data_IF_875846426235
#
_entry.id   IF_875846426235
#
_cell.length_a   1.000
_cell.length_b   1.000
_cell.length_c   1.000
_cell.angle_alpha   90.00
_cell.angle_beta   90.00
_cell.angle_gamma   90.00
#
_symmetry.space_group_name_H-M   'P 1'
#
loop_
_entity.id
_entity.type
_entity.pdbx_description
1 polymer ?
#
# COMPACT_ATOMS: atom_id res chain seq x y z
N UNK A 1 -27.60 -56.26 3.32
CA UNK A 1 -26.02 -55.32 3.00
C UNK A 1 -26.44 -54.12 2.36
N UNK A 2 -26.59 -52.61 3.28
CA UNK A 2 -26.45 -51.45 2.67
C UNK A 2 -25.08 -50.55 2.98
N UNK A 3 -24.56 -50.47 1.56
CA UNK A 3 -23.14 -49.66 2.43
C UNK A 3 -23.79 -47.89 1.66
N UNK A 4 -23.35 -47.42 3.14
CA UNK A 4 -23.81 -46.24 3.14
C UNK A 4 -22.49 -44.89 2.43
N UNK A 5 -22.49 -44.20 1.48
CA UNK A 5 -21.57 -43.58 0.50
C UNK A 5 -21.65 -42.00 1.19
N UNK A 6 -20.23 -42.06 2.29
CA UNK A 6 -19.96 -40.72 3.01
C UNK A 6 -19.27 -39.61 1.90
N UNK A 7 -20.00 -38.74 1.35
CA UNK A 7 -19.60 -37.23 0.66
C UNK A 7 -19.19 -36.49 1.22
N UNK A 8 -17.87 -36.49 1.15
CA UNK A 8 -16.80 -35.51 1.58
C UNK A 8 -16.94 -34.50 0.63
N UNK A 9 -17.27 -32.92 1.06
CA UNK A 9 -17.46 -31.94 0.23
C UNK A 9 -15.98 -31.01 0.44
N UNK A 10 -15.46 -30.96 -0.58
CA UNK A 10 -13.95 -30.32 0.17
C UNK A 10 -14.61 -28.50 0.15
N UNK A 11 -14.57 -27.66 1.33
CA UNK A 11 -14.28 -26.34 1.00
C UNK A 11 -12.72 -25.92 0.64
N UNK A 12 -12.67 -25.36 -0.53
CA UNK A 12 -11.93 -24.24 -0.96
C UNK A 12 -11.82 -23.24 -0.04
N UNK A 13 -10.59 -22.33 0.47
CA UNK A 13 -10.52 -21.39 1.24
C UNK A 13 -10.21 -20.89 0.24
N UNK A 14 -10.65 -19.48 0.23
CA UNK A 14 -10.62 -18.48 -0.85
C UNK A 14 -9.76 -17.36 -0.09
N UNK A 15 -8.22 -17.09 -0.50
CA UNK A 15 -7.29 -16.50 0.06
C UNK A 15 -7.77 -15.20 -0.19
N UNK A 16 -7.57 -14.28 0.33
CA UNK A 16 -8.39 -12.76 -0.05
C UNK A 16 -6.85 -12.12 -0.38
N UNK A 17 -6.21 -12.00 -0.93
CA UNK A 17 -4.74 -10.81 -1.43
C UNK A 17 -5.10 -9.17 -1.25
N UNK A 18 -4.69 -9.26 -0.11
CA UNK A 18 -5.12 -7.87 0.02
C UNK A 18 -4.13 -6.71 -0.60
N UNK A 19 -4.87 -5.75 -1.65
CA UNK A 19 -4.27 -5.17 -2.97
C UNK A 19 -2.89 -4.43 -2.31
N UNK A 20 -1.76 -4.66 -2.56
CA UNK A 20 -1.06 -3.36 -2.49
C UNK A 20 -1.11 -1.68 -2.84
N UNK A 21 -0.79 -1.06 -1.87
CA UNK A 21 -1.24 0.79 -2.64
C UNK A 21 -0.54 1.06 -3.51
N UNK A 22 0.02 0.54 -4.36
CA UNK A 22 1.15 0.74 -5.08
C UNK A 22 0.68 -0.61 -6.60
N UNK A 23 -0.32 -1.02 -6.44
CA UNK A 23 -1.00 -1.78 -7.20
C UNK A 23 -1.89 -1.05 -8.47
N UNK A 24 -1.99 -1.17 -9.59
CA UNK A 24 -3.48 -0.79 -9.94
C UNK A 24 -4.42 -1.44 -9.29
N UNK A 25 -5.80 -0.01 -9.12
CA UNK A 25 -6.85 -0.51 -8.80
C UNK A 25 -7.43 0.66 -9.38
N UNK A 26 -8.64 0.14 -10.00
CA UNK A 26 -9.98 0.23 -10.58
C UNK A 26 -10.93 1.43 -8.99
N UNK A 27 -11.28 2.53 -9.29
CA UNK A 27 -11.85 3.17 -8.72
C UNK A 27 -13.35 3.88 -9.31
N UNK A 28 -14.42 3.26 -8.21
CA UNK A 28 -15.64 3.73 -8.56
C UNK A 28 -15.59 5.33 -8.89
N UNK A 29 -16.22 5.77 -10.31
CA UNK A 29 -16.35 6.76 -10.76
C UNK A 29 -14.88 7.56 -11.08
N UNK A 30 -13.58 6.46 -11.33
CA UNK A 30 -12.58 6.98 -12.04
C UNK A 30 -12.18 6.44 -13.73
N UNK A 31 -13.50 5.00 -12.79
CA UNK A 31 -12.92 4.01 -14.29
C UNK A 31 -11.27 3.91 -14.88
N UNK A 32 -10.75 4.16 -14.35
CA UNK A 32 -9.37 3.97 -15.29
C UNK A 32 -8.52 3.41 -14.24
N UNK A 33 -7.20 2.29 -15.15
CA UNK A 33 -6.58 1.80 -13.31
C UNK A 33 -5.93 3.29 -13.08
N UNK A 34 -5.85 3.04 -11.34
CA UNK A 34 -4.88 4.27 -10.59
C UNK A 34 -4.43 3.68 -9.78
N UNK A 35 -2.89 4.39 -9.83
CA UNK A 35 -2.56 3.40 -8.12
C UNK A 35 -1.63 5.05 -7.60
N UNK A 36 -1.10 4.95 -5.94
CA UNK A 36 -0.44 5.80 -5.46
C UNK A 36 0.70 5.59 -6.02
N UNK A 37 1.55 6.51 -6.09
CA UNK A 37 3.41 6.14 -6.58
C UNK A 37 4.30 6.69 -4.97
N UNK A 38 5.75 6.25 -4.95
CA UNK A 38 6.05 6.46 -3.68
C UNK A 38 6.33 7.98 -2.74
N UNK A 39 6.89 8.61 -3.99
CA UNK A 39 6.50 10.05 -4.03
C UNK A 39 5.09 10.81 -3.52
N UNK A 40 4.09 9.82 -3.14
CA UNK A 40 2.71 10.85 -2.58
C UNK A 40 2.23 11.13 -4.05
N UNK A 41 2.53 11.33 -5.13
CA UNK A 41 1.62 11.36 -6.11
C UNK A 41 0.56 9.99 -6.30
N UNK A 42 -0.94 10.57 -7.04
CA UNK A 42 -1.45 9.18 -7.51
C UNK A 42 -1.17 9.42 -8.94
N UNK A 43 -1.19 7.83 -9.82
CA UNK A 43 -0.75 8.17 -11.58
C UNK A 43 -2.18 7.18 -11.74
N UNK A 44 -2.68 7.29 -13.30
CA UNK A 44 -3.21 6.45 -14.06
C UNK A 44 -2.27 5.37 -14.88
N UNK A 45 -3.19 4.44 -15.43
CA UNK A 45 -2.11 3.64 -16.20
C UNK A 45 -2.37 4.33 -17.48
N UNK A 46 -1.56 4.21 -18.04
CA UNK A 46 -1.72 5.09 -19.64
C UNK A 46 -0.03 4.30 -20.33
N UNK A 47 -0.29 4.39 -21.51
CA UNK A 47 0.60 3.54 -22.62
C UNK A 47 1.67 5.03 -23.02
N UNK A 48 1.61 5.99 -22.92
CA UNK A 48 1.96 7.23 -23.86
C UNK A 48 2.00 8.41 -22.35
N UNK A 49 2.05 8.55 -21.54
CA UNK A 49 2.52 9.52 -20.57
C UNK A 49 1.46 10.49 -20.33
N UNK A 50 -0.01 10.44 -21.15
CA UNK A 50 -0.19 11.64 -21.36
C UNK A 50 -2.24 11.46 -21.12
N UNK A 51 -2.69 10.40 -21.76
CA UNK A 51 -3.62 9.94 -21.59
C UNK A 51 -4.10 8.64 -21.16
N UNK A 52 -4.60 9.01 -19.79
CA UNK A 52 -5.15 7.27 -19.03
C UNK A 52 -6.03 6.37 -19.76
N UNK A 53 -6.34 5.09 -19.93
CA UNK A 53 -6.65 3.82 -19.87
C UNK A 53 -7.74 4.00 -19.57
N UNK A 54 -9.00 5.21 -19.79
CA UNK A 54 -10.02 5.04 -19.25
C UNK A 54 -11.32 3.84 -19.62
N UNK A 55 -11.69 3.28 -18.67
CA UNK A 55 -12.92 2.56 -19.40
C UNK A 55 -14.43 2.99 -18.83
N UNK A 56 -15.37 2.33 -19.28
CA UNK A 56 -16.78 2.64 -19.17
C UNK A 56 -17.12 2.71 -17.91
N UNK A 57 -16.90 1.89 -16.96
CA UNK A 57 -17.10 1.50 -15.51
C UNK A 57 -15.92 0.72 -14.84
N UNK A 58 -16.08 1.16 -13.85
CA UNK A 58 -15.25 0.34 -12.80
C UNK A 58 -14.55 -1.21 -13.01
N UNK A 59 -16.03 -1.82 -13.51
CA UNK A 59 -15.76 -3.57 -13.79
C UNK A 59 -15.18 -3.79 -14.85
N UNK A 60 -15.04 -3.12 -15.72
CA UNK A 60 -14.52 -2.93 -17.13
C UNK A 60 -13.55 -2.36 -16.73
N UNK A 61 -12.80 -1.74 -16.24
CA UNK A 61 -11.41 -1.66 -15.34
C UNK A 61 -10.85 -2.62 -14.71
N UNK A 62 -11.46 -3.75 -14.16
CA UNK A 62 -10.98 -4.67 -13.57
C UNK A 62 -10.74 -5.85 -14.46
N UNK A 63 -11.63 -5.99 -15.30
CA UNK A 63 -11.52 -6.34 -16.43
C UNK A 63 -9.69 -6.41 -17.34
N UNK A 64 -10.00 -5.03 -17.07
CA UNK A 64 -8.50 -4.48 -18.07
C UNK A 64 -7.31 -5.15 -17.15
N UNK A 65 -7.48 -5.05 -15.49
CA UNK A 65 -6.52 -5.32 -14.73
C UNK A 65 -6.12 -6.46 -14.58
N UNK A 66 -7.10 -7.66 -14.78
CA UNK A 66 -7.22 -9.09 -14.99
C UNK A 66 -6.43 -9.52 -15.90
N UNK A 67 -6.24 -8.81 -17.36
CA UNK A 67 -5.71 -8.92 -18.40
C UNK A 67 -4.24 -9.36 -18.86
N UNK A 68 -3.81 -10.55 -18.66
CA UNK A 68 -2.73 -10.48 -18.48
C UNK A 68 -1.24 -9.85 -19.61
N UNK A 69 -2.13 -9.45 -20.48
CA UNK A 69 -1.32 -8.22 -21.63
C UNK A 69 -1.26 -6.80 -21.05
N UNK A 70 -1.56 -6.47 -19.83
CA UNK A 70 -1.98 -5.28 -19.37
C UNK A 70 -0.72 -5.03 -19.09
N UNK A 71 0.07 -3.51 -19.15
CA UNK A 71 1.55 -2.97 -19.69
C UNK A 71 1.44 -1.67 -19.51
N UNK A 72 0.85 -0.87 -18.49
CA UNK A 72 1.16 0.80 -18.55
C UNK A 72 2.77 0.97 -18.47
N UNK A 73 3.50 1.31 -19.69
CA UNK A 73 4.65 1.75 -20.26
C UNK A 73 5.03 2.98 -19.37
N UNK A 74 4.41 4.05 -19.72
CA UNK A 74 4.16 5.50 -19.02
C UNK A 74 3.10 6.12 -18.42
N UNK A 75 2.79 5.39 -17.09
CA UNK A 75 1.52 5.94 -15.96
C UNK A 75 1.19 7.51 -16.60
N UNK A 76 0.57 8.35 -16.50
CA UNK A 76 0.42 9.75 -16.21
C UNK A 76 0.60 10.27 -14.56
N UNK A 77 1.38 10.48 -14.03
CA UNK A 77 1.28 10.60 -12.51
C UNK A 77 0.39 12.59 -12.85
N UNK A 78 -0.55 12.58 -11.27
CA UNK A 78 -1.01 13.55 -11.08
C UNK A 78 0.77 14.57 -10.59
N UNK A 79 0.06 15.90 -9.72
CA UNK A 79 1.49 16.77 -9.18
C UNK A 79 2.23 17.30 -10.54
N UNK A 80 3.39 17.56 -10.43
CA UNK A 80 4.10 18.29 -11.63
C UNK A 80 3.96 17.38 -13.02
N UNK A 81 4.18 16.41 -13.21
CA UNK A 81 3.97 15.41 -14.12
C UNK A 81 2.88 15.89 -15.39
N UNK A 82 1.45 15.62 -14.06
CA UNK A 82 0.61 16.25 -15.00
C UNK A 82 0.26 17.62 -15.20
N UNK A 83 1.15 18.61 -14.02
CA UNK A 83 1.26 20.17 -14.59
C UNK A 83 1.87 19.97 -16.10
N UNK A 84 3.07 19.77 -16.43
CA UNK A 84 3.99 19.67 -17.11
C UNK A 84 3.01 19.60 -18.56
N UNK A 85 2.08 18.58 -18.34
CA UNK A 85 0.94 17.99 -19.74
C UNK A 85 -0.06 18.95 -19.76
N UNK A 86 -0.70 19.28 -19.12
CA UNK A 86 -1.84 19.71 -18.99
C UNK A 86 -1.92 21.47 -18.17
N UNK A 87 -0.79 21.88 -17.72
CA UNK A 87 -0.42 23.56 -17.21
C UNK A 87 -1.36 23.37 -16.08
N UNK A 88 -2.06 22.41 -14.98
CA UNK A 88 -2.38 22.37 -13.57
C UNK A 88 -1.99 20.90 -12.71
N UNK A 89 -2.08 20.52 -11.73
CA UNK A 89 -1.38 19.28 -11.04
C UNK A 89 -1.97 18.63 -10.95
N UNK A 90 -3.35 18.73 -11.52
CA UNK A 90 -4.77 17.78 -11.01
C UNK A 90 -5.49 18.26 -9.89
N UNK A 91 -4.79 18.35 -8.45
CA UNK A 91 -5.60 18.42 -7.73
C UNK A 91 -6.35 19.63 -7.13
N UNK A 92 -5.88 20.68 -8.20
CA UNK A 92 -6.66 21.99 -7.87
C UNK A 92 -8.56 22.06 -8.03
N UNK A 93 -9.22 21.03 -8.28
CA UNK A 93 -10.39 21.27 -9.10
C UNK A 93 -10.90 19.56 -7.97
N UNK A 94 -11.82 19.69 -7.33
CA UNK A 94 -12.09 18.74 -6.40
C UNK A 94 -12.74 17.45 -6.48
N UNK A 95 -13.23 17.23 -7.88
CA UNK A 95 -13.88 16.77 -8.83
C UNK A 95 -13.12 15.59 -9.64
N UNK A 96 -11.74 16.70 -9.98
CA UNK A 96 -10.37 15.90 -11.00
C UNK A 96 -10.27 14.35 -10.54
N UNK A 97 -10.05 13.80 -11.04
CA UNK A 97 -9.57 12.52 -10.89
C UNK A 97 -8.56 12.14 -10.02
N UNK A 98 -7.30 13.38 -10.10
CA UNK A 98 -6.43 13.31 -9.22
C UNK A 98 -6.58 13.58 -7.86
N UNK A 99 -7.90 14.26 -7.31
CA UNK A 99 -8.07 14.63 -6.04
C UNK A 99 -8.82 13.62 -5.73
N UNK A 100 -10.01 12.72 -6.74
CA UNK A 100 -10.71 11.85 -5.91
C UNK A 100 -9.83 10.43 -5.67
N UNK A 101 -9.20 10.12 -6.77
CA UNK A 101 -8.25 9.00 -6.34
C UNK A 101 -6.99 9.33 -5.26
N UNK A 102 -6.72 10.34 -4.75
CA UNK A 102 -5.83 10.84 -3.95
C UNK A 102 -6.55 10.94 -2.25
N UNK A 103 -8.10 11.22 -2.88
CA UNK A 103 -8.76 10.73 -1.21
C UNK A 103 -9.50 9.17 -1.17
N UNK A 104 -9.42 8.66 -2.14
CA UNK A 104 -9.67 7.30 -2.08
C UNK A 104 -8.50 6.03 -1.86
N UNK A 105 -7.51 6.76 -2.08
CA UNK A 105 -6.01 6.04 -1.51
C UNK A 105 -5.46 6.63 -0.74
N UNK A 106 -5.65 7.15 0.33
CA UNK A 106 -5.28 7.35 1.56
C UNK A 106 -3.69 7.49 1.28
N UNK A 107 -2.75 7.74 2.01
CA UNK A 107 -1.02 7.80 2.15
C UNK A 107 -0.96 6.88 3.08
N UNK A 108 0.02 6.34 3.01
CA UNK A 108 0.23 5.67 4.48
C UNK A 108 0.64 6.82 5.13
N UNK A 109 0.34 6.36 6.77
CA UNK A 109 0.48 7.34 7.71
C UNK A 109 1.64 7.97 7.46
N UNK A 110 2.33 9.21 7.47
CA UNK A 110 3.61 8.79 7.53
C UNK A 110 4.48 8.23 8.78
N UNK A 111 5.54 8.35 8.49
CA UNK A 111 6.62 7.89 9.96
C UNK A 111 6.21 8.76 11.48
N UNK A 112 6.01 7.68 12.42
CA UNK A 112 5.36 8.02 13.27
C UNK A 112 5.79 6.95 15.01
N UNK A 113 6.00 8.12 15.51
CA UNK A 113 6.97 7.35 16.99
C UNK A 113 6.32 6.76 18.08
N UNK A 114 6.04 5.67 18.50
CA UNK A 114 5.52 5.58 19.42
C UNK A 114 6.36 4.91 20.91
N UNK A 115 5.44 5.58 22.21
CA UNK A 115 6.39 5.08 23.54
C UNK A 115 6.34 3.86 23.61
N UNK A 116 7.78 3.37 24.17
CA UNK A 116 8.23 2.09 24.46
C UNK A 116 8.64 1.06 22.91
N UNK A 117 8.39 1.95 21.67
CA UNK A 117 9.01 0.94 20.20
C UNK A 117 10.03 1.86 19.91
N UNK A 118 10.45 3.20 20.19
CA UNK A 118 11.27 3.70 20.06
C UNK A 118 12.34 4.15 18.62
N UNK A 119 11.14 3.59 17.55
CA UNK A 119 10.96 3.25 16.40
C UNK A 119 10.59 3.87 14.97
N UNK A 120 10.65 4.77 14.21
CA UNK A 120 9.80 5.11 13.12
C UNK A 120 8.60 4.21 12.67
N UNK A 121 7.93 4.13 12.98
CA UNK A 121 6.93 2.76 12.43
C UNK A 121 5.48 3.50 11.90
N UNK A 122 5.14 2.76 11.13
CA UNK A 122 4.04 3.19 10.03
C UNK A 122 3.02 2.24 9.41
N UNK A 123 1.97 2.27 9.29
CA UNK A 123 1.10 1.75 8.37
C UNK A 123 1.79 1.33 7.00
N UNK A 124 1.64 0.40 5.96
CA UNK A 124 2.43 0.38 5.09
C UNK A 124 1.02 -0.08 4.22
N UNK A 125 1.05 0.50 3.40
CA UNK A 125 -0.29 0.01 1.93
C UNK A 125 -0.78 -1.59 1.84
N UNK A 126 -0.54 -2.54 2.35
CA UNK A 126 -0.87 -3.82 2.83
C UNK A 126 -1.67 -3.75 4.26
N UNK A 127 -1.89 -2.74 4.49
CA UNK A 127 -2.66 -2.48 6.09
C UNK A 127 -1.16 -3.16 7.20
N UNK A 128 0.33 -3.38 7.10
CA UNK A 128 0.88 -4.04 7.67
C UNK A 128 1.64 -3.09 8.78
N UNK A 129 2.19 -3.23 9.61
CA UNK A 129 3.10 -2.41 10.35
C UNK A 129 4.59 -2.60 10.08
N UNK A 130 5.50 -1.57 9.14
CA UNK A 130 6.45 -1.56 8.97
C UNK A 130 7.79 -0.12 9.80
N UNK A 131 8.94 -0.74 9.77
CA UNK A 131 9.58 0.16 10.59
C UNK A 131 10.90 0.83 9.66
N UNK A 132 11.14 2.00 9.69
CA UNK A 132 11.66 2.82 8.76
C UNK A 132 13.21 1.79 8.87
N UNK A 133 13.73 1.26 7.64
CA UNK A 133 14.78 0.33 7.82
C UNK A 133 15.63 1.06 6.01
N UNK A 134 16.49 0.79 5.98
CA UNK A 134 17.57 0.50 4.29
C UNK A 134 17.35 -0.44 3.69
N UNK A 135 17.59 -1.37 4.66
CA UNK A 135 17.88 -3.34 3.95
C UNK A 135 16.98 -4.35 4.32
N UNK A 136 15.76 -3.80 4.62
CA UNK A 136 14.92 -4.28 4.75
C UNK A 136 14.71 -5.31 5.84
N UNK A 137 15.73 -5.18 7.01
CA UNK A 137 16.06 -6.16 7.78
C UNK A 137 16.31 -5.56 9.31
N UNK A 138 17.39 -4.29 9.20
CA UNK A 138 17.47 -3.90 10.50
C UNK A 138 16.92 -2.15 10.66
N UNK A 139 15.92 -2.40 11.37
CA UNK A 139 15.65 -1.21 11.82
C UNK A 139 16.04 0.56 12.57
N UNK A 140 15.61 1.44 12.22
CA UNK A 140 16.33 2.48 12.86
C UNK A 140 15.96 2.77 14.23
N UNK A 141 16.62 1.91 15.22
CA UNK A 141 16.07 1.86 16.58
C UNK A 141 16.64 3.01 17.23
N UNK A 142 15.89 3.93 17.92
CA UNK A 142 16.57 5.10 18.99
C UNK A 142 16.33 4.74 20.27
N UNK A 143 17.40 5.84 21.14
CA UNK A 143 17.19 6.00 21.96
C UNK A 143 16.42 5.99 23.12
N UNK A 144 15.62 6.82 22.68
CA UNK A 144 14.52 8.22 23.20
C UNK A 144 13.50 8.71 22.10
N UNK A 145 12.66 8.75 22.83
CA UNK A 145 11.04 9.37 21.83
C UNK A 145 11.48 10.59 21.08
N UNK A 146 12.01 11.63 21.57
CA UNK A 146 12.57 12.55 20.99
C UNK A 146 13.51 12.68 19.63
N UNK A 147 14.63 11.42 19.61
CA UNK A 147 15.35 10.97 18.90
C UNK A 147 14.83 10.31 17.49
N UNK A 148 13.81 9.41 18.00
CA UNK A 148 12.47 8.56 17.17
C UNK A 148 11.89 9.88 16.45
N UNK A 149 11.40 10.58 16.78
CA UNK A 149 10.43 12.30 16.75
C UNK A 149 11.50 12.44 15.22
N UNK A 150 12.44 13.12 15.30
CA UNK A 150 14.00 13.70 14.76
C UNK A 150 13.80 12.92 13.25
N UNK A 151 14.09 11.54 13.97
CA UNK A 151 14.76 10.68 12.61
C UNK A 151 13.15 10.55 11.96
N UNK A 152 12.08 10.23 12.41
CA UNK A 152 10.87 10.75 11.64
C UNK A 152 10.38 11.79 10.53
N UNK A 153 11.11 12.73 11.25
CA UNK A 153 10.61 14.24 10.96
C UNK A 153 12.07 14.54 9.16
N UNK A 154 12.80 13.94 10.00
CA UNK A 154 14.31 14.21 8.51
C UNK A 154 14.08 12.54 7.92
N UNK A 155 13.13 11.98 7.48
CA UNK A 155 13.14 10.62 6.90
C UNK A 155 14.57 10.19 5.83
N UNK A 156 15.21 9.55 6.15
CA UNK A 156 16.30 9.49 4.84
C UNK A 156 15.94 8.88 3.31
N UNK A 157 16.43 9.30 2.29
CA UNK A 157 15.68 8.64 0.82
C UNK A 157 16.39 7.46 1.03
N UNK A 158 15.77 6.70 0.03
CA UNK A 158 15.93 5.32 -0.13
C UNK A 158 15.68 3.98 1.26
N UNK A 159 14.95 4.52 1.86
CA UNK A 159 14.37 3.38 2.71
C UNK A 159 14.02 2.06 1.97
N UNK A 160 14.51 1.27 2.55
CA UNK A 160 13.76 -0.33 2.44
C UNK A 160 13.60 -0.89 3.68
N UNK A 161 11.60 -0.48 4.08
CA UNK A 161 11.32 -0.99 5.48
C UNK A 161 11.46 -2.20 5.85
N UNK A 162 11.72 -2.93 6.97
CA UNK A 162 11.25 -4.07 7.75
C UNK A 162 9.75 -4.18 7.77
N UNK A 163 9.19 -5.12 6.39
CA UNK A 163 7.46 -4.86 7.17
C UNK A 163 6.99 -6.56 7.76
N UNK A 164 6.13 -6.59 9.15
CA UNK A 164 5.65 -7.25 10.09
C UNK A 164 5.01 -8.20 8.80
N UNK A 165 4.36 -9.50 9.23
CA UNK A 165 3.51 -10.61 8.70
C UNK A 165 4.66 -11.47 7.64
N UNK A 166 4.47 -11.47 6.44
CA UNK A 166 4.92 -12.28 5.62
C UNK A 166 6.90 -11.86 5.72
N UNK A 167 7.26 -10.86 5.39
CA UNK A 167 8.38 -10.16 5.27
C UNK A 167 8.73 -10.56 6.52
N UNK A 168 9.00 -10.10 7.70
CA UNK A 168 9.35 -10.48 8.90
C UNK A 168 9.13 -12.10 9.58
N UNK A 169 8.82 -12.81 8.94
CA UNK A 169 8.34 -14.10 8.85
C UNK A 169 9.62 -14.51 7.96
N UNK A 170 9.71 -14.55 6.82
CA UNK A 170 11.06 -14.91 5.94
C UNK A 170 12.65 -14.19 6.78
N UNK A 171 12.67 -12.95 7.20
CA UNK A 171 13.60 -12.72 7.64
C UNK A 171 14.04 -12.93 9.45
N UNK A 172 13.63 -13.70 9.83
CA UNK A 172 12.94 -14.03 11.24
C UNK A 172 12.55 -15.32 11.63
N UNK A 173 11.99 -15.74 10.59
CA UNK A 173 11.19 -16.54 10.83
C UNK A 173 9.54 -16.79 12.09
N UNK A 174 9.56 -15.37 12.30
CA UNK A 174 7.90 -14.94 13.29
C UNK A 174 7.10 -13.77 12.30
N UNK A 175 6.37 -13.93 12.09
CA UNK A 175 4.80 -12.75 11.62
C UNK A 175 5.48 -11.67 12.62
N UNK A 176 5.88 -11.46 13.73
CA UNK A 176 5.82 -10.11 14.50
C UNK A 176 4.48 -10.30 15.25
N UNK A 177 3.61 -10.39 14.74
CA UNK A 177 1.88 -10.06 15.25
C UNK A 177 1.85 -11.58 16.60
N UNK A 178 2.17 -12.48 15.81
CA UNK A 178 1.95 -13.69 16.71
C UNK A 178 2.84 -13.86 18.22
N UNK A 179 3.66 -12.88 18.67
CA UNK A 179 4.76 -12.92 19.63
C UNK A 179 4.33 -11.47 20.35
N UNK A 180 3.46 -12.20 21.67
CA UNK A 180 3.30 -10.72 23.04
C UNK A 180 4.35 -9.58 23.04
N UNK A 181 4.34 -8.64 22.68
CA UNK A 181 5.46 -7.22 23.36
C UNK A 181 6.06 -7.34 22.12
N UNK A 182 5.72 -7.66 21.14
CA UNK A 182 6.60 -7.53 19.88
C UNK A 182 6.03 -6.04 18.88
N UNK A 183 7.11 -5.22 18.78
CA UNK A 183 6.83 -4.13 18.18
C UNK A 183 6.09 -3.98 16.73
N UNK A 184 5.40 -5.11 16.48
CA UNK A 184 4.83 -5.26 15.39
C UNK A 184 3.42 -5.32 16.03
N UNK A 185 3.12 -5.87 16.96
CA UNK A 185 1.75 -5.76 17.67
C UNK A 185 1.55 -4.27 18.54
N UNK A 186 2.70 -3.82 19.12
CA UNK A 186 2.72 -2.50 19.36
C UNK A 186 2.32 -1.23 18.12
N UNK A 187 2.74 -1.38 17.10
CA UNK A 187 2.27 -0.79 15.59
C UNK A 187 0.66 -1.21 15.42
N UNK A 188 -0.11 -2.51 15.28
CA UNK A 188 -0.79 -2.49 15.34
C UNK A 188 -1.83 -2.10 16.18
N UNK A 189 -1.54 -2.51 17.09
CA UNK A 189 -2.73 -1.55 18.50
C UNK A 189 -2.49 -0.10 18.25
N UNK A 190 -1.22 0.41 18.09
CA UNK A 190 -1.57 1.91 18.12
C UNK A 190 -1.90 2.47 17.20
N UNK A 191 -2.15 1.64 15.54
CA UNK A 191 -2.75 1.95 14.21
C UNK A 191 -3.87 1.19 14.39
N UNK A 192 -4.67 0.98 15.36
CA UNK A 192 -5.92 0.53 15.17
C UNK A 192 -5.99 -0.83 14.28
N UNK A 193 -5.47 -1.97 14.15
CA UNK A 193 -5.29 -2.81 12.78
C UNK A 193 -5.70 -3.97 13.62
N UNK A 194 -6.37 -4.58 12.89
CA UNK A 194 -6.54 -6.05 13.30
C UNK A 194 -5.99 -6.98 12.61
N UNK A 195 -4.90 -7.29 13.57
CA UNK A 195 -3.85 -8.85 12.79
C UNK A 195 -4.07 -9.55 13.94
#
# INVERSE_FOLDING_TARGET
>A
MIYAVAIFSLSVAASTATATSYQWQCLPGINTPVRRIPDGDVECAASKGRVCMWQTSAEACDQLLGNPVFNPAQPLSCGNNHKDVYGYTGYTQADHWCSRAAKMMPESPGWQCIPGVLVPLRVNHDGDVECMADNRHDCYWQGSLSDCQRLADNAPSGLIPLVCGNVHNFEYGITGYDTTGHWCQGGSSFFGLKK
#
